data_IF_097852540713
#
_entry.id   IF_097852540713
#
_cell.length_a   1.000
_cell.length_b   1.000
_cell.length_c   1.000
_cell.angle_alpha   90.00
_cell.angle_beta   90.00
_cell.angle_gamma   90.00
#
_symmetry.space_group_name_H-M   'P 1'
#
loop_
_entity.id
_entity.type
_entity.pdbx_description
1 polymer ?
#
# COMPACT_ATOMS: atom_id res chain seq x y z
N UNK A 1 12.84 -0.63 -14.91
CA UNK A 1 11.61 -0.97 -14.36
C UNK A 1 10.71 -1.86 -15.28
N UNK A 2 10.49 -2.90 -14.38
CA UNK A 2 10.31 -4.00 -14.81
C UNK A 2 8.22 -3.88 -14.54
N UNK A 3 7.73 -4.01 -16.28
CA UNK A 3 6.12 -3.92 -15.91
C UNK A 3 5.40 -5.09 -14.95
N UNK A 4 5.87 -6.18 -15.34
CA UNK A 4 5.24 -7.06 -13.64
C UNK A 4 5.39 -6.75 -12.42
N UNK A 5 6.33 -6.01 -12.12
CA UNK A 5 6.16 -5.45 -11.03
C UNK A 5 5.59 -3.67 -11.13
N UNK A 6 5.08 -3.35 -11.76
CA UNK A 6 3.96 -2.22 -12.34
C UNK A 6 2.43 -2.72 -11.59
N UNK A 7 2.44 -3.75 -12.48
CA UNK A 7 0.99 -4.33 -12.85
C UNK A 7 0.78 -4.81 -11.75
N UNK A 8 1.74 -5.54 -10.25
CA UNK A 8 1.76 -5.92 -9.11
C UNK A 8 1.54 -4.69 -8.14
N UNK A 9 2.13 -3.58 -8.67
CA UNK A 9 2.02 -2.75 -7.77
C UNK A 9 0.73 -1.92 -7.62
N UNK A 10 -0.22 -1.88 -9.22
CA UNK A 10 -1.24 -1.50 -9.53
C UNK A 10 -2.38 -2.18 -8.76
N UNK A 11 -2.10 -3.40 -9.08
CA UNK A 11 -2.81 -4.59 -8.17
C UNK A 11 -2.64 -4.43 -7.02
N UNK A 12 -1.83 -4.26 -6.45
CA UNK A 12 -1.98 -3.89 -4.83
C UNK A 12 -2.57 -3.21 -4.40
N UNK A 13 -2.48 -1.66 -4.91
CA UNK A 13 -3.33 -0.40 -4.92
C UNK A 13 -4.55 -0.27 -5.53
N UNK A 14 -5.05 -1.35 -5.81
CA UNK A 14 -6.69 -1.48 -6.65
C UNK A 14 -6.00 0.04 -7.72
N UNK A 15 -5.70 0.07 -8.36
CA UNK A 15 -5.30 1.05 -9.41
C UNK A 15 -5.22 0.72 -10.99
N UNK A 16 -6.16 0.90 -11.46
CA UNK A 16 -6.00 1.28 -13.13
C UNK A 16 -5.42 2.58 -13.99
N UNK A 17 -4.24 2.26 -14.53
CA UNK A 17 -4.13 3.54 -15.68
C UNK A 17 -5.38 4.09 -16.64
N UNK A 18 -5.11 5.28 -17.04
CA UNK A 18 -4.59 6.52 -16.41
C UNK A 18 -4.48 6.97 -14.76
N UNK A 19 -3.07 7.27 -14.18
CA UNK A 19 -3.80 7.40 -12.62
C UNK A 19 -2.93 8.75 -12.47
N UNK A 20 -3.55 9.44 -11.71
CA UNK A 20 -2.67 10.45 -11.42
C UNK A 20 -1.89 10.71 -10.21
N UNK A 21 -0.81 11.26 -9.59
CA UNK A 21 0.17 11.69 -8.10
C UNK A 21 -1.34 11.48 -6.97
N UNK A 22 -2.19 12.33 -7.34
CA UNK A 22 -3.23 12.56 -6.24
C UNK A 22 -4.18 11.14 -6.05
N UNK A 23 -4.35 10.87 -7.18
CA UNK A 23 -5.33 9.80 -6.61
C UNK A 23 -4.60 8.63 -6.32
N UNK A 24 -3.16 8.33 -6.44
CA UNK A 24 -2.07 7.31 -5.82
C UNK A 24 -2.10 7.75 -4.20
N UNK A 25 -1.51 8.92 -3.89
CA UNK A 25 -1.43 9.77 -2.56
C UNK A 25 -3.02 9.49 -1.61
N UNK A 26 -4.03 9.60 -2.35
CA UNK A 26 -4.98 9.36 -1.34
C UNK A 26 -5.27 7.92 -1.21
N UNK A 27 -4.58 6.79 -2.44
CA UNK A 27 -5.05 5.25 -2.29
C UNK A 27 -4.12 5.28 -1.32
N UNK A 28 -3.00 5.35 -1.08
CA UNK A 28 -1.96 5.27 -0.14
C UNK A 28 -2.35 5.62 1.33
N UNK A 29 -3.03 6.33 1.48
CA UNK A 29 -3.51 7.15 2.77
C UNK A 29 -4.91 5.97 3.48
N UNK A 30 -5.51 5.79 2.25
CA UNK A 30 -6.66 4.93 2.78
C UNK A 30 -5.87 3.70 3.04
N UNK A 31 -4.86 3.04 2.50
CA UNK A 31 -4.65 1.55 3.06
C UNK A 31 -3.86 1.66 3.99
N UNK A 32 -2.95 2.77 4.30
CA UNK A 32 -2.59 2.78 5.26
C UNK A 32 -3.41 3.51 6.72
N UNK A 33 -4.22 3.69 6.92
CA UNK A 33 -5.40 3.75 7.67
C UNK A 33 -6.24 2.39 7.68
N UNK A 34 -6.10 1.57 7.04
CA UNK A 34 -6.90 0.46 6.78
C UNK A 34 -6.08 -0.40 7.90
N UNK A 35 -4.77 -0.57 7.41
CA UNK A 35 -3.20 -1.48 8.06
C UNK A 35 -3.03 -1.04 9.46
N UNK A 36 -3.78 0.36 9.81
CA UNK A 36 -3.14 1.08 11.31
C UNK A 36 -3.58 0.01 12.09
N UNK A 37 -2.32 -0.08 13.18
CA UNK A 37 -1.96 -1.20 14.20
C UNK A 37 -3.41 -1.36 15.77
N UNK A 38 -3.70 0.23 15.65
CA UNK A 38 -4.72 0.69 16.62
C UNK A 38 -6.09 -0.21 16.32
N UNK A 39 -6.30 -0.28 15.16
CA UNK A 39 -7.82 -1.10 14.83
C UNK A 39 -7.68 -2.12 14.91
N UNK A 40 -6.34 -3.63 15.48
CA UNK A 40 -6.96 -4.44 16.23
C UNK A 40 -6.85 -4.57 17.59
N UNK A 41 -6.03 -3.37 17.98
CA UNK A 41 -6.38 -3.32 19.59
C UNK A 41 -7.99 -3.45 19.95
N UNK A 42 -8.65 -3.06 19.33
CA UNK A 42 -10.43 -3.10 19.77
C UNK A 42 -10.59 -4.43 19.25
N UNK A 43 -9.82 -5.20 19.19
CA UNK A 43 -10.60 -6.58 18.29
C UNK A 43 -10.52 -7.77 19.20
N UNK A 44 -9.47 -8.20 19.64
CA UNK A 44 -9.15 -9.40 20.44
C UNK A 44 -8.65 -8.67 21.80
N UNK A 45 -9.19 -9.12 22.93
CA UNK A 45 -7.92 -9.44 24.71
C UNK A 45 -7.03 -10.43 24.33
N UNK A 46 -6.96 -11.31 23.36
CA UNK A 46 -6.25 -12.06 22.81
C UNK A 46 -4.68 -11.92 22.40
N UNK A 47 -3.68 -11.86 23.38
CA UNK A 47 -2.12 -10.92 22.78
C UNK A 47 -1.27 -12.00 21.99
N UNK A 48 -1.64 -13.34 21.88
CA UNK A 48 -1.15 -13.82 20.21
C UNK A 48 -2.09 -13.36 19.11
N UNK A 49 -3.13 -13.09 18.82
CA UNK A 49 -3.88 -12.57 18.18
C UNK A 49 -3.64 -11.11 17.57
N UNK A 50 -3.61 -10.34 18.42
CA UNK A 50 -3.03 -8.97 18.55
C UNK A 50 -1.47 -8.81 17.66
N UNK A 51 -0.27 -10.01 18.35
CA UNK A 51 0.52 -9.96 17.75
C UNK A 51 0.17 -10.59 16.19
N UNK A 52 -0.13 -11.34 16.06
CA UNK A 52 -0.40 -11.95 14.84
C UNK A 52 -0.90 -10.42 13.82
N UNK A 53 -1.57 -10.38 14.09
CA UNK A 53 -2.36 -8.92 12.96
C UNK A 53 -1.37 -7.86 13.02
N UNK A 54 -0.69 -7.85 14.07
CA UNK A 54 0.37 -6.43 14.45
C UNK A 54 1.05 -6.79 13.40
N UNK A 55 1.69 -8.07 13.09
CA UNK A 55 3.07 -8.33 12.08
C UNK A 55 2.34 -8.62 10.98
N UNK A 56 0.89 -8.75 10.44
CA UNK A 56 0.89 -8.15 9.38
C UNK A 56 0.12 -6.76 9.32
N UNK A 57 -0.35 -6.21 9.30
CA UNK A 57 -0.09 -5.33 9.30
C UNK A 57 0.85 -4.10 9.47
N UNK A 58 2.20 -4.56 9.61
CA UNK A 58 3.31 -4.50 9.07
C UNK A 58 3.76 -4.62 7.67
N UNK A 59 3.97 -6.30 7.79
CA UNK A 59 4.10 -6.38 6.59
C UNK A 59 3.17 -5.65 5.30
N UNK A 60 1.95 -5.40 5.45
CA UNK A 60 1.22 -5.02 4.33
C UNK A 60 1.93 -3.10 4.24
N UNK A 61 1.88 -2.81 5.63
CA UNK A 61 2.36 -1.37 5.40
C UNK A 61 3.62 -1.05 4.60
N UNK A 62 4.23 -2.02 4.62
CA UNK A 62 5.34 -2.40 3.71
C UNK A 62 5.83 -2.44 2.48
N UNK A 63 4.34 -3.26 2.46
CA UNK A 63 4.54 -3.45 0.59
C UNK A 63 3.76 -2.20 0.17
N UNK A 64 2.81 -1.62 0.68
CA UNK A 64 1.96 -0.41 -0.03
C UNK A 64 3.53 0.31 -0.18
N UNK A 65 4.13 0.89 1.29
CA UNK A 65 5.26 2.00 1.08
C UNK A 65 6.12 1.61 -0.06
N UNK A 66 6.05 -0.03 -0.45
CA UNK A 66 7.19 -0.44 -1.98
C UNK A 66 6.14 0.31 -3.12
N UNK A 67 5.57 -0.28 -3.29
CA UNK A 67 4.32 -0.40 -4.14
C UNK A 67 4.58 1.30 -4.70
N UNK A 68 3.96 2.04 -3.87
CA UNK A 68 4.53 3.71 -3.68
C UNK A 68 5.49 4.08 -3.98
N UNK A 69 6.24 3.77 -3.97
CA UNK A 69 7.55 4.13 -4.23
C UNK A 69 7.96 4.08 -5.71
N UNK A 70 7.43 3.00 -6.04
CA UNK A 70 7.60 2.53 -7.39
C UNK A 70 7.12 2.80 -8.31
N UNK A 71 5.49 3.04 -8.55
CA UNK A 71 4.25 3.94 -9.20
C UNK A 71 4.44 5.57 -8.78
N UNK A 72 4.98 6.04 -8.06
CA UNK A 72 5.75 7.15 -8.19
C UNK A 72 6.75 7.48 -9.65
N UNK A 73 7.88 6.82 -9.10
CA UNK A 73 9.41 6.68 -10.22
C UNK A 73 8.07 6.65 -11.97
N UNK A 74 7.16 5.63 -11.15
CA UNK A 74 6.66 5.32 -13.03
C UNK A 74 6.45 6.15 -13.18
N UNK A 75 5.30 7.13 -12.65
CA UNK A 75 4.50 7.99 -13.24
C UNK A 75 5.54 9.33 -13.43
N UNK A 76 6.36 9.65 -12.55
CA UNK A 76 7.27 10.94 -13.16
C UNK A 76 8.35 10.38 -14.52
N UNK A 77 8.78 8.85 -14.61
CA UNK A 77 8.98 8.51 -15.97
C UNK A 77 8.07 9.00 -16.77
N UNK A 78 6.99 8.40 -16.88
CA UNK A 78 5.61 8.47 -17.76
C UNK A 78 5.74 9.93 -18.29
N UNK A 79 5.53 10.89 -17.54
CA UNK A 79 5.46 12.19 -17.92
C UNK A 79 6.78 12.92 -18.47
N UNK A 80 8.20 12.62 -19.01
CA UNK A 80 8.72 12.78 -18.65
C UNK A 80 9.09 12.50 -20.28
N UNK A 81 8.70 11.76 -20.94
CA UNK A 81 8.49 11.02 -22.04
C UNK A 81 7.60 11.54 -23.12
#
# INVERSE_FOLDING_TARGET
MNQEHIDQALQLMSLTPPISRQQLDKKRRELLSTWHPHRYANLTNNPRRYMQMYKKGEAMTKEIQAAYTLLVAWLQNSQNG
#
